data_IF_457671008187
#
_entry.id   IF_457671008187
#
_cell.length_a   1.000
_cell.length_b   1.000
_cell.length_c   1.000
_cell.angle_alpha   90.00
_cell.angle_beta   90.00
_cell.angle_gamma   90.00
#
_symmetry.space_group_name_H-M   'P 1'
#
loop_
_entity.id
_entity.type
_entity.pdbx_description
1 polymer ?
#
# COMPACT_ATOMS: atom_id res chain seq x y z
N UNK A 1 38.45 8.57 22.29
CA UNK A 1 39.68 8.39 21.63
C UNK A 1 38.77 8.23 20.23
N UNK A 2 38.06 8.53 19.44
CA UNK A 2 37.96 7.50 18.41
C UNK A 2 37.03 8.57 17.40
N UNK A 3 37.72 9.44 17.32
CA UNK A 3 36.44 11.06 16.87
C UNK A 3 37.01 11.16 15.22
N UNK A 4 38.03 10.87 15.19
CA UNK A 4 38.92 11.07 13.70
C UNK A 4 38.67 10.29 12.74
N UNK A 5 37.99 9.10 12.77
CA UNK A 5 37.79 8.34 11.72
C UNK A 5 36.75 8.29 11.08
N UNK A 6 35.53 8.91 11.05
CA UNK A 6 34.17 9.64 10.59
C UNK A 6 34.64 10.55 10.11
N UNK A 7 35.19 11.73 9.99
CA UNK A 7 35.14 12.75 8.96
C UNK A 7 36.20 12.27 7.53
N UNK A 8 36.88 11.55 7.73
CA UNK A 8 38.05 11.16 6.47
C UNK A 8 36.64 10.72 5.13
N UNK A 9 35.38 9.69 6.26
CA UNK A 9 34.33 9.16 5.52
C UNK A 9 33.27 9.90 4.61
N UNK A 10 33.58 11.02 5.17
CA UNK A 10 32.02 12.18 5.03
C UNK A 10 32.87 12.78 3.50
N UNK A 11 34.23 13.12 4.05
CA UNK A 11 34.57 13.97 2.22
C UNK A 11 35.02 13.38 1.45
N UNK A 12 35.47 12.16 1.56
CA UNK A 12 35.78 11.24 0.55
C UNK A 12 34.37 10.53 -0.56
N UNK A 13 33.11 10.92 0.30
CA UNK A 13 31.81 10.69 -0.54
C UNK A 13 31.48 11.66 -1.50
N UNK A 14 31.80 12.85 -0.43
CA UNK A 14 31.44 14.42 -1.19
C UNK A 14 32.41 14.62 -2.36
N UNK A 15 33.69 14.35 -2.24
CA UNK A 15 35.01 14.50 -3.71
C UNK A 15 34.46 13.29 -4.55
N UNK A 16 34.27 12.16 -4.35
CA UNK A 16 33.51 11.13 -5.30
C UNK A 16 32.28 11.57 -6.18
N UNK A 17 31.44 12.30 -5.19
CA UNK A 17 30.37 13.14 -6.09
C UNK A 17 30.68 13.87 -6.88
N UNK A 18 31.13 14.99 -6.10
CA UNK A 18 31.98 16.35 -6.95
C UNK A 18 32.62 15.86 -8.42
N UNK A 19 33.68 14.83 -8.04
CA UNK A 19 33.57 14.23 -9.73
C UNK A 19 33.42 13.29 -10.27
N UNK A 20 31.97 12.92 -10.27
CA UNK A 20 31.39 12.41 -11.31
C UNK A 20 30.32 13.43 -11.96
N UNK A 21 29.77 14.45 -10.99
CA UNK A 21 28.82 15.76 -11.94
C UNK A 21 30.11 16.70 -12.79
N UNK A 22 31.56 16.96 -12.14
CA UNK A 22 32.20 18.33 -13.57
C UNK A 22 31.59 17.17 -14.61
N UNK A 23 31.75 16.02 -15.69
CA UNK A 23 32.06 16.14 -16.85
C UNK A 23 30.84 15.79 -17.84
N UNK A 24 29.67 15.81 -17.20
CA UNK A 24 28.27 15.81 -18.54
C UNK A 24 27.62 16.29 -18.71
N UNK A 25 27.89 17.37 -19.99
CA UNK A 25 26.70 18.09 -20.41
C UNK A 25 25.56 17.53 -20.47
N UNK A 26 24.63 17.58 -19.29
CA UNK A 26 23.50 16.58 -20.02
C UNK A 26 22.47 17.42 -20.49
N UNK A 27 22.25 17.11 -21.94
CA UNK A 27 20.77 17.84 -22.87
C UNK A 27 19.59 16.98 -21.98
N UNK A 28 19.13 17.58 -21.47
CA UNK A 28 17.81 17.87 -20.57
C UNK A 28 17.43 16.58 -19.56
N UNK A 29 17.76 16.49 -18.18
CA UNK A 29 17.99 15.80 -16.99
C UNK A 29 16.38 14.81 -16.96
N UNK A 30 16.89 13.31 -17.29
CA UNK A 30 16.37 12.41 -17.45
C UNK A 30 15.34 12.34 -15.65
N UNK A 31 13.62 11.63 -15.82
CA UNK A 31 13.38 11.87 -14.52
C UNK A 31 14.37 11.08 -13.72
N UNK A 32 15.16 10.22 -14.08
CA UNK A 32 15.88 9.74 -12.74
C UNK A 32 16.93 9.82 -12.19
N UNK A 33 17.88 10.95 -12.92
CA UNK A 33 18.30 12.26 -12.21
C UNK A 33 17.74 13.27 -11.44
N UNK A 34 16.42 13.55 -11.70
CA UNK A 34 15.84 14.94 -10.72
C UNK A 34 15.52 13.60 -9.68
N UNK A 35 15.02 12.46 -9.11
CA UNK A 35 15.07 11.77 -8.28
C UNK A 35 16.45 11.50 -7.89
N UNK A 36 17.56 11.38 -8.13
CA UNK A 36 18.27 11.00 -7.18
C UNK A 36 19.23 12.37 -6.28
N UNK A 37 18.84 13.89 -6.89
CA UNK A 37 18.74 15.19 -6.71
C UNK A 37 18.00 15.50 -5.67
N UNK A 38 17.06 15.17 -5.69
CA UNK A 38 15.59 14.93 -4.39
C UNK A 38 15.71 13.99 -3.42
N UNK A 39 16.63 12.93 -3.59
CA UNK A 39 16.69 11.65 -2.59
C UNK A 39 17.83 12.25 -1.67
N UNK A 40 19.09 13.14 -2.63
CA UNK A 40 20.45 13.33 -1.77
C UNK A 40 19.95 14.55 -0.97
N UNK A 41 19.21 15.53 -1.21
CA UNK A 41 18.80 17.01 -1.03
C UNK A 41 18.31 16.26 0.21
N UNK A 42 16.93 15.51 0.73
CA UNK A 42 16.25 14.65 1.40
C UNK A 42 16.80 14.09 2.47
N UNK A 43 18.48 13.18 2.31
CA UNK A 43 19.23 12.52 2.91
C UNK A 43 20.37 13.56 3.85
N UNK A 44 20.24 15.00 3.05
CA UNK A 44 21.33 15.71 4.01
C UNK A 44 20.49 16.77 4.58
N UNK A 45 19.04 16.51 5.06
CA UNK A 45 18.53 17.42 5.68
C UNK A 45 17.98 16.49 6.47
N UNK A 46 17.85 15.29 6.52
CA UNK A 46 17.76 13.92 7.61
C UNK A 46 18.96 13.13 7.89
N UNK A 47 20.18 13.86 8.34
CA UNK A 47 21.27 12.79 8.18
C UNK A 47 21.23 11.49 9.23
N UNK A 48 20.11 11.66 10.29
CA UNK A 48 20.23 10.68 11.35
C UNK A 48 19.26 9.49 10.68
N UNK A 49 18.48 9.41 9.83
CA UNK A 49 17.41 8.85 8.87
C UNK A 49 18.13 7.87 8.00
N UNK A 50 18.17 6.56 8.24
CA UNK A 50 18.88 5.55 7.18
C UNK A 50 18.15 5.93 5.31
N UNK A 51 18.97 5.42 4.92
CA UNK A 51 18.75 5.76 3.20
C UNK A 51 17.69 4.99 2.95
N UNK A 52 17.21 3.85 3.39
CA UNK A 52 16.66 2.99 3.38
C UNK A 52 14.74 3.54 3.68
N UNK A 53 14.74 4.15 4.87
CA UNK A 53 13.43 4.95 5.45
C UNK A 53 13.31 6.23 4.67
N UNK A 54 14.46 6.80 4.14
CA UNK A 54 14.17 8.09 3.17
C UNK A 54 13.24 7.65 2.21
N UNK A 55 13.87 6.30 1.35
CA UNK A 55 13.39 6.18 -0.15
C UNK A 55 12.27 5.38 0.19
N UNK A 56 11.72 5.06 1.19
CA UNK A 56 10.62 4.65 1.86
C UNK A 56 9.28 5.38 1.85
N UNK A 57 9.87 6.23 2.45
CA UNK A 57 9.04 7.30 2.74
C UNK A 57 8.63 8.58 1.22
N UNK A 58 9.68 8.33 0.52
CA UNK A 58 9.39 9.05 -0.88
C UNK A 58 8.68 8.33 -1.50
N UNK A 59 8.75 7.03 -1.82
CA UNK A 59 7.57 5.97 -2.78
C UNK A 59 6.39 6.09 -1.80
N UNK A 60 6.27 6.10 -0.76
CA UNK A 60 4.51 6.43 -0.27
C UNK A 60 4.23 7.26 -0.11
N UNK A 61 4.97 8.65 -0.31
CA UNK A 61 4.07 9.98 -0.57
C UNK A 61 4.17 10.15 -2.10
N UNK A 62 4.25 9.07 -3.43
CA UNK A 62 4.12 9.40 -4.55
C UNK A 62 5.60 10.38 -4.82
N UNK A 63 6.57 10.68 -4.85
CA UNK A 63 7.82 11.43 -4.75
C UNK A 63 6.93 13.08 -4.29
N UNK A 64 5.90 12.90 -3.27
CA UNK A 64 6.03 14.22 -2.76
C UNK A 64 6.63 15.01 -1.69
N UNK A 65 7.79 15.94 -2.18
CA UNK A 65 8.84 16.23 -1.34
C UNK A 65 8.28 17.09 0.35
N UNK A 66 7.16 17.34 -0.11
CA UNK A 66 6.80 17.81 1.23
C UNK A 66 6.21 17.28 2.36
N UNK A 67 5.46 16.10 1.65
CA UNK A 67 4.71 15.15 2.35
C UNK A 67 5.67 14.52 3.06
N UNK A 68 6.77 13.91 1.99
CA UNK A 68 8.11 13.03 2.52
C UNK A 68 8.40 13.62 3.97
N UNK A 69 9.15 15.26 3.66
CA UNK A 69 9.43 15.92 4.78
C UNK A 69 8.79 16.09 6.31
N UNK A 70 7.17 16.02 5.73
CA UNK A 70 6.53 15.95 7.30
C UNK A 70 7.19 14.80 8.06
N UNK A 71 6.45 13.31 7.29
CA UNK A 71 6.82 12.32 7.54
C UNK A 71 8.28 11.95 8.43
N UNK A 72 9.66 12.35 7.60
CA UNK A 72 10.57 12.19 8.28
C UNK A 72 10.84 13.20 9.29
N UNK A 73 10.52 14.34 9.22
CA UNK A 73 10.29 15.09 10.57
C UNK A 73 9.78 14.33 11.61
N UNK A 74 8.00 14.09 11.15
CA UNK A 74 7.79 13.10 12.19
C UNK A 74 7.96 12.12 12.56
N UNK A 75 9.16 11.04 12.10
CA UNK A 75 9.93 10.06 12.58
C UNK A 75 11.33 10.35 13.54
N UNK A 76 11.58 11.31 13.20
CA UNK A 76 13.16 12.30 13.95
C UNK A 76 12.60 12.66 14.72
N UNK A 77 11.71 13.21 15.17
CA UNK A 77 11.33 13.92 16.62
C UNK A 77 10.49 12.53 17.17
N UNK A 78 10.33 11.70 17.41
CA UNK A 78 9.68 10.72 17.77
C UNK A 78 10.48 9.30 18.25
N UNK A 79 11.31 9.53 17.59
CA UNK A 79 12.68 8.02 17.65
C UNK A 79 13.96 8.30 18.09
N UNK A 80 14.00 7.37 18.77
CA UNK A 80 15.98 7.57 19.48
C UNK A 80 16.49 6.84 18.47
N UNK A 81 16.32 5.45 17.69
CA UNK A 81 17.44 4.73 17.30
C UNK A 81 16.83 4.20 15.89
N UNK A 82 18.17 3.82 14.91
CA UNK A 82 16.95 3.74 13.59
C UNK A 82 15.93 2.40 13.35
N UNK A 83 16.38 1.58 14.80
CA UNK A 83 15.17 0.23 14.42
C UNK A 83 14.17 0.84 14.91
N UNK A 84 13.84 2.19 15.88
CA UNK A 84 12.36 2.31 16.25
C UNK A 84 11.55 3.21 15.06
N UNK A 85 12.91 4.22 14.58
CA UNK A 85 12.29 4.25 13.19
C UNK A 85 11.88 3.77 12.09
N UNK A 86 12.29 2.17 12.30
CA UNK A 86 11.92 1.38 11.16
C UNK A 86 10.20 0.66 11.63
N UNK A 87 10.07 0.36 12.72
CA UNK A 87 8.40 0.85 13.49
C UNK A 87 7.95 1.58 13.54
N UNK A 88 7.87 2.66 14.11
CA UNK A 88 7.17 3.61 13.64
C UNK A 88 6.95 3.74 12.22
N UNK A 89 8.11 3.71 11.25
CA UNK A 89 7.22 4.11 9.84
C UNK A 89 6.42 2.78 9.16
N UNK A 90 6.69 1.44 10.14
CA UNK A 90 5.82 0.05 9.88
C UNK A 90 4.33 0.36 10.00
N UNK A 91 4.11 1.00 11.52
CA UNK A 91 3.22 1.21 12.27
C UNK A 91 2.70 2.49 11.12
N UNK A 92 3.11 3.37 11.12
CA UNK A 92 2.05 4.30 10.00
C UNK A 92 1.82 4.06 8.73
N UNK A 93 2.64 2.93 8.04
CA UNK A 93 2.14 2.08 6.63
C UNK A 93 0.95 1.27 6.74
N UNK A 94 0.93 0.77 8.17
CA UNK A 94 -0.06 -0.32 8.30
C UNK A 94 -1.41 0.49 9.17
N UNK A 95 -1.19 1.61 9.58
CA UNK A 95 -2.30 2.04 10.53
C UNK A 95 -2.67 3.62 10.21
N UNK A 96 -1.95 4.17 9.30
CA UNK A 96 -2.05 5.81 9.04
C UNK A 96 -2.64 5.86 8.06
N UNK A 97 -3.99 5.69 7.79
CA UNK A 97 -4.93 5.76 6.77
C UNK A 97 -6.08 5.17 7.50
N UNK A 98 -5.77 5.12 8.53
CA UNK A 98 -7.29 4.59 9.51
C UNK A 98 -7.24 5.26 10.62
N UNK A 99 -5.86 6.00 11.14
CA UNK A 99 -5.79 6.49 12.40
C UNK A 99 -5.06 7.91 11.71
N UNK A 100 -5.55 8.83 12.83
CA UNK A 100 -4.44 10.17 13.26
C UNK A 100 -3.07 9.49 13.65
N UNK A 101 -2.02 10.42 12.84
CA UNK A 101 -0.69 10.31 13.18
C UNK A 101 -0.44 10.18 15.20
N UNK A 102 -1.56 11.51 15.37
CA UNK A 102 -1.13 11.59 16.86
C UNK A 102 -1.62 10.25 17.55
N UNK A 103 -2.91 9.77 17.54
CA UNK A 103 -2.89 8.52 17.94
C UNK A 103 -1.95 7.29 18.14
N UNK A 104 -1.70 6.86 16.81
CA UNK A 104 -0.35 6.30 16.24
C UNK A 104 1.08 6.30 17.71
N UNK A 105 1.16 7.98 17.46
CA UNK A 105 2.25 8.06 18.24
C UNK A 105 2.06 8.27 19.90
N UNK A 106 1.07 8.26 20.28
CA UNK A 106 0.24 8.06 21.47
C UNK A 106 0.27 6.37 22.56
N UNK A 107 -0.34 6.06 21.37
CA UNK A 107 -0.44 4.25 21.45
C UNK A 107 1.54 3.91 21.48
N UNK A 108 2.13 4.35 20.31
CA UNK A 108 3.41 4.30 20.46
C UNK A 108 4.07 4.60 22.00
N UNK A 109 3.76 6.00 22.46
CA UNK A 109 4.85 5.96 23.66
C UNK A 109 4.06 5.48 24.86
N UNK A 110 2.50 4.98 24.92
CA UNK A 110 2.15 4.53 26.04
C UNK A 110 2.55 2.46 25.89
N UNK A 111 2.93 2.78 25.36
CA UNK A 111 3.62 0.93 24.92
C UNK A 111 4.85 1.06 25.10
N UNK A 112 5.61 1.76 25.55
CA UNK A 112 7.43 1.98 26.01
C UNK A 112 7.78 2.11 24.69
N UNK A 113 7.40 2.18 23.60
CA UNK A 113 7.76 2.10 21.86
C UNK A 113 8.33 0.19 21.75
N UNK A 114 7.54 -0.49 22.40
CA UNK A 114 7.54 -1.75 22.01
C UNK A 114 6.26 -1.92 20.88
N UNK A 115 7.07 -1.92 19.51
CA UNK A 115 6.33 -2.65 18.78
C UNK A 115 5.37 -3.39 18.49
N UNK A 116 5.00 -4.76 19.18
CA UNK A 116 4.39 -6.35 19.18
C UNK A 116 3.54 -5.45 20.01
N UNK A 117 3.66 -4.87 21.12
CA UNK A 117 2.26 -4.31 22.17
C UNK A 117 1.94 -3.31 21.67
N UNK A 118 2.40 -2.16 20.84
CA UNK A 118 1.95 -1.21 20.26
C UNK A 118 0.80 -1.55 19.17
N UNK A 119 1.48 -2.55 18.04
CA UNK A 119 0.84 -3.01 17.07
C UNK A 119 -0.87 -3.60 17.18
N UNK A 120 -0.03 -4.55 18.40
CA UNK A 120 -1.88 -4.99 18.77
C UNK A 120 -2.84 -4.40 18.99
N UNK A 121 -2.66 -3.33 20.04
CA UNK A 121 -3.53 -2.12 20.67
C UNK A 121 -4.21 -1.22 18.95
N UNK A 122 -3.18 -0.57 18.40
CA UNK A 122 -3.71 -0.38 17.19
C UNK A 122 -4.39 -0.95 16.72
N UNK A 123 -4.61 -1.81 16.42
CA UNK A 123 -4.88 -2.91 15.50
C UNK A 123 -6.82 -3.24 16.55
N UNK A 124 -6.70 -2.86 17.64
CA UNK A 124 -7.67 -3.17 19.07
C UNK A 124 -8.61 -1.87 18.51
N UNK A 125 -8.48 -0.65 18.76
CA UNK A 125 -8.60 0.10 18.52
C UNK A 125 -9.16 0.52 16.82
N UNK A 126 -8.30 0.12 16.03
CA UNK A 126 -9.13 -0.15 14.58
C UNK A 126 -10.28 -1.23 14.82
N UNK A 127 -10.28 -1.92 15.52
CA UNK A 127 -11.11 -2.94 15.52
C UNK A 127 -12.34 -2.56 15.90
N UNK A 128 -12.73 -1.80 17.65
CA UNK A 128 -13.57 -0.75 18.05
C UNK A 128 -14.04 -0.22 17.52
N UNK A 129 -13.22 0.82 16.63
CA UNK A 129 -13.50 1.86 15.76
C UNK A 129 -14.18 1.37 14.84
N UNK A 130 -13.86 0.30 14.37
CA UNK A 130 -14.57 -0.43 12.99
C UNK A 130 -15.32 -0.77 13.68
N UNK A 131 -16.03 -1.52 14.72
CA UNK A 131 -17.41 -1.81 15.28
C UNK A 131 -18.51 -1.18 15.38
N UNK A 132 -18.68 -0.03 15.56
CA UNK A 132 -19.57 1.13 15.33
C UNK A 132 -19.59 1.55 13.70
N UNK A 133 -18.65 1.24 13.18
CA UNK A 133 -18.62 1.59 11.55
C UNK A 133 -18.56 0.08 10.77
N UNK A 134 -18.77 -1.43 11.22
CA UNK A 134 -18.47 -2.45 10.71
C UNK A 134 -19.52 -2.80 9.85
N UNK A 135 -20.16 -1.83 9.51
CA UNK A 135 -20.77 -2.03 8.33
C UNK A 135 -19.71 -1.66 7.28
N UNK A 136 -19.40 -3.03 6.85
CA UNK A 136 -18.36 -2.92 5.41
C UNK A 136 -18.72 -1.85 4.43
N UNK A 137 -18.46 -1.06 4.05
CA UNK A 137 -19.11 -0.10 2.86
C UNK A 137 -19.59 -0.60 2.17
N UNK A 138 -20.63 -0.42 1.42
CA UNK A 138 -21.93 -1.18 0.66
C UNK A 138 -21.02 -1.32 -0.57
N UNK A 139 -20.28 -0.36 -0.94
CA UNK A 139 -19.55 0.05 -2.24
C UNK A 139 -18.72 -0.96 -1.99
N UNK A 140 -17.51 -1.37 -1.18
CA UNK A 140 -16.63 -2.68 -1.09
C UNK A 140 -17.41 -4.02 -1.29
N UNK A 141 -18.19 -3.88 -0.48
CA UNK A 141 -18.97 -5.61 -0.52
C UNK A 141 -19.67 -5.66 -1.82
N UNK A 142 -19.93 -4.97 -2.54
CA UNK A 142 -20.69 -5.26 -3.80
C UNK A 142 -19.65 -5.42 -4.99
N UNK A 143 -17.95 -4.03 -4.81
CA UNK A 143 -17.15 -4.15 -5.34
C UNK A 143 -16.52 -6.08 -5.64
N UNK A 144 -15.98 -6.32 -4.25
CA UNK A 144 -15.67 -7.87 -4.06
C UNK A 144 -16.42 -8.89 -4.48
N UNK A 145 -17.57 -8.85 -4.40
CA UNK A 145 -18.55 -9.62 -4.75
C UNK A 145 -18.48 -9.74 -6.50
N UNK A 146 -18.88 -8.55 -7.32
CA UNK A 146 -18.71 -8.64 -8.82
C UNK A 146 -17.23 -9.26 -8.70
N UNK A 147 -16.11 -9.54 -8.77
CA UNK A 147 -14.83 -9.46 -8.46
C UNK A 147 -14.49 -11.08 -8.26
N UNK A 148 -14.70 -11.78 -7.18
CA UNK A 148 -14.91 -12.96 -6.93
C UNK A 148 -15.62 -13.60 -8.04
N UNK A 149 -17.20 -13.44 -8.42
CA UNK A 149 -18.12 -13.84 -9.61
C UNK A 149 -16.94 -14.11 -10.63
N UNK A 150 -16.50 -13.10 -11.37
CA UNK A 150 -15.32 -12.66 -12.47
C UNK A 150 -14.93 -14.07 -12.36
N UNK A 151 -13.72 -13.79 -11.21
CA UNK A 151 -12.58 -14.59 -11.15
C UNK A 151 -13.03 -16.54 -11.35
N UNK A 152 -14.39 -16.53 -10.30
CA UNK A 152 -14.43 -17.57 -10.04
C UNK A 152 -14.90 -17.91 -12.14
N UNK A 153 -15.71 -17.47 -12.19
CA UNK A 153 -16.18 -18.06 -13.76
C UNK A 153 -15.04 -18.48 -14.82
N UNK A 154 -14.14 -17.72 -14.52
CA UNK A 154 -13.17 -17.71 -15.78
C UNK A 154 -12.24 -19.06 -14.92
N UNK A 155 -11.71 -18.87 -13.62
CA UNK A 155 -11.39 -20.24 -13.28
C UNK A 155 -11.91 -21.85 -13.57
N UNK A 156 -13.30 -21.50 -13.34
CA UNK A 156 -14.23 -22.65 -13.36
C UNK A 156 -14.51 -23.30 -14.68
N UNK A 157 -14.42 -22.38 -15.99
CA UNK A 157 -14.45 -22.49 -17.22
C UNK A 157 -13.15 -21.65 -18.30
N UNK A 158 -11.89 -22.13 -18.09
CA UNK A 158 -10.83 -21.57 -18.65
C UNK A 158 -11.21 -21.69 -20.20
N UNK A 159 -11.39 -22.55 -20.88
CA UNK A 159 -11.78 -23.28 -22.17
C UNK A 159 -12.70 -21.75 -22.74
N UNK A 160 -13.65 -21.28 -21.90
CA UNK A 160 -15.00 -20.56 -22.18
C UNK A 160 -14.86 -18.72 -22.29
N UNK A 161 -14.23 -18.37 -23.88
CA UNK A 161 -14.23 -17.07 -23.98
C UNK A 161 -15.29 -16.04 -23.24
N UNK A 162 -16.59 -16.72 -23.33
CA UNK A 162 -17.57 -16.04 -22.82
C UNK A 162 -17.24 -15.07 -21.67
N UNK A 163 -16.66 -16.29 -20.65
CA UNK A 163 -16.23 -15.87 -19.39
C UNK A 163 -14.51 -14.83 -19.59
N UNK A 164 -13.91 -14.72 -20.35
CA UNK A 164 -13.13 -14.11 -20.42
C UNK A 164 -13.56 -12.39 -21.19
N UNK A 165 -15.01 -12.15 -21.52
CA UNK A 165 -15.08 -11.14 -21.55
C UNK A 165 -16.46 -10.13 -21.00
N UNK A 166 -16.45 -8.91 -20.39
CA UNK A 166 -17.18 -8.22 -19.52
C UNK A 166 -17.76 -6.97 -20.62
N UNK A 167 -19.45 -7.19 -20.63
CA UNK A 167 -19.92 -6.33 -21.40
C UNK A 167 -20.07 -4.90 -20.75
N UNK A 168 -19.76 -4.07 -20.77
CA UNK A 168 -19.55 -2.57 -19.95
C UNK A 168 -21.19 -2.21 -19.99
N UNK A 169 -21.99 -2.51 -20.28
CA UNK A 169 -23.42 -2.23 -20.54
C UNK A 169 -23.87 -3.01 -19.43
N UNK A 170 -23.46 -4.38 -19.26
CA UNK A 170 -24.50 -5.34 -18.18
C UNK A 170 -23.95 -5.17 -17.26
N UNK A 171 -22.46 -5.20 -16.94
CA UNK A 171 -21.43 -4.74 -15.47
C UNK A 171 -22.16 -3.58 -14.80
N UNK A 172 -22.31 -2.51 -15.64
CA UNK A 172 -23.15 -1.03 -15.41
C UNK A 172 -24.59 -1.39 -14.79
N UNK A 173 -25.14 -1.84 -15.68
CA UNK A 173 -26.83 -2.19 -15.17
C UNK A 173 -26.94 -3.17 -13.45
N UNK A 174 -25.83 -3.84 -13.68
CA UNK A 174 -25.89 -4.81 -12.60
C UNK A 174 -25.28 -4.23 -11.64
N UNK A 175 -23.64 -3.20 -11.81
CA UNK A 175 -23.65 -2.58 -10.28
C UNK A 175 -24.59 -1.44 -10.04
N UNK A 176 -25.29 -0.91 -10.81
CA UNK A 176 -26.26 0.28 -10.68
C UNK A 176 -27.47 -0.50 -10.00
N UNK A 177 -28.04 -1.38 -10.31
CA UNK A 177 -29.17 -1.93 -9.48
C UNK A 177 -28.83 -2.63 -8.18
N UNK A 178 -27.19 -2.84 -7.85
CA UNK A 178 -26.79 -3.77 -6.60
C UNK A 178 -26.61 -2.45 -5.91
N UNK A 179 -26.06 -1.32 -6.39
CA UNK A 179 -26.03 -0.03 -5.55
C UNK A 179 -27.08 0.73 -5.38
N UNK A 180 -27.94 0.83 -5.75
CA UNK A 180 -29.20 1.33 -5.67
C UNK A 180 -29.62 0.55 -4.31
N UNK A 181 -29.81 -1.21 -4.61
CA UNK A 181 -30.41 -1.99 -3.21
C UNK A 181 -30.05 -1.66 -2.60
N UNK A 182 -28.42 -1.49 -2.26
CA UNK A 182 -27.23 -1.22 -0.73
C UNK A 182 -27.38 0.04 -0.20
N UNK A 183 -28.10 0.90 -0.83
CA UNK A 183 -28.01 2.71 -1.24
C UNK A 183 -26.19 3.15 -1.04
N UNK A 184 -25.28 2.30 -2.12
CA UNK A 184 -24.18 3.03 -1.74
C UNK A 184 -24.13 3.63 -3.29
N UNK A 185 -22.78 3.94 -3.13
CA UNK A 185 -22.08 5.72 -4.13
C UNK A 185 -21.85 4.26 -5.40
N UNK A 186 -22.63 5.01 -6.53
CA UNK A 186 -22.69 3.88 -7.93
C UNK A 186 -21.08 4.57 -8.69
N UNK A 187 -20.63 5.50 -8.45
CA UNK A 187 -19.77 5.75 -9.49
C UNK A 187 -18.21 5.61 -8.75
N UNK A 188 -18.16 5.76 -6.93
CA UNK A 188 -17.26 4.79 -5.88
C UNK A 188 -16.99 2.95 -6.79
N UNK A 189 -18.12 2.62 -6.75
CA UNK A 189 -18.06 0.92 -6.98
C UNK A 189 -17.93 0.93 -8.76
N UNK A 190 -18.31 1.67 -9.41
CA UNK A 190 -17.63 1.61 -10.78
C UNK A 190 -16.42 1.77 -11.46
N UNK A 191 -16.03 2.92 -10.53
CA UNK A 191 -14.36 3.40 -10.47
C UNK A 191 -13.97 2.27 -9.75
N UNK A 192 -14.01 1.71 -8.67
CA UNK A 192 -13.14 0.52 -8.23
C UNK A 192 -13.20 -0.80 -8.74
N UNK A 193 -13.90 -1.24 -9.56
CA UNK A 193 -14.35 -2.36 -10.20
C UNK A 193 -12.94 -2.06 -11.62
N UNK A 194 -13.40 -1.06 -11.99
CA UNK A 194 -12.43 -0.75 -13.21
C UNK A 194 -11.05 -0.97 -13.24
N UNK A 195 -10.58 -0.52 -11.92
CA UNK A 195 -9.75 -0.14 -11.36
C UNK A 195 -8.84 -1.60 -11.31
N UNK A 196 -9.49 -2.47 -10.52
CA UNK A 196 -9.70 -3.81 -10.06
C UNK A 196 -9.77 -5.08 -11.45
N UNK A 197 -10.33 -4.83 -12.22
CA UNK A 197 -10.44 -5.58 -13.47
C UNK A 197 -8.94 -5.28 -14.22
N UNK A 198 -8.30 -3.90 -14.38
CA UNK A 198 -7.33 -3.86 -14.30
C UNK A 198 -5.99 -4.56 -14.04
N UNK A 199 -6.06 -3.97 -12.78
CA UNK A 199 -5.40 -5.53 -11.42
C UNK A 199 -5.19 -6.93 -11.97
N UNK A 200 -6.46 -7.21 -12.14
CA UNK A 200 -6.48 -8.82 -12.20
C UNK A 200 -5.88 -8.78 -13.98
N UNK A 201 -5.79 -8.04 -14.92
CA UNK A 201 -5.47 -8.09 -16.12
C UNK A 201 -6.39 -8.30 -17.41
N UNK A 202 -7.28 -7.91 -16.85
CA UNK A 202 -8.08 -7.03 -18.10
C UNK A 202 -8.03 -5.95 -18.50
N UNK A 203 -8.26 -5.75 -20.38
CA UNK A 203 -8.38 -4.52 -20.99
C UNK A 203 -9.47 -3.76 -21.55
N UNK A 204 -9.60 -2.81 -21.54
CA UNK A 204 -10.62 -2.35 -22.07
C UNK A 204 -10.82 -1.84 -23.36
N UNK A 205 -11.58 -2.35 -24.33
CA UNK A 205 -11.23 -2.21 -25.84
C UNK A 205 -12.57 -1.84 -26.16
N UNK A 206 -12.69 -0.60 -26.60
CA UNK A 206 -14.65 -0.45 -26.98
C UNK A 206 -15.11 -0.37 -25.70
N UNK A 207 -16.26 -0.65 -25.81
CA UNK A 207 -17.76 -0.88 -24.68
C UNK A 207 -17.60 -2.31 -23.91
N UNK A 208 -16.19 -3.35 -24.15
CA UNK A 208 -16.00 -4.62 -23.47
C UNK A 208 -14.87 -4.46 -22.87
N UNK A 209 -14.65 -5.11 -21.54
CA UNK A 209 -13.88 -5.79 -20.98
C UNK A 209 -12.84 -7.05 -21.30
N UNK A 210 -11.56 -7.38 -21.87
CA UNK A 210 -11.52 -9.09 -22.23
C UNK A 210 -9.91 -9.06 -21.38
N UNK A 211 -9.55 -9.87 -20.96
CA UNK A 211 -9.34 -10.63 -20.71
C UNK A 211 -7.70 -10.67 -21.39
N UNK A 212 -6.61 -10.26 -20.69
CA UNK A 212 -5.12 -9.76 -22.29
C UNK A 212 -4.48 -11.25 -22.67
N UNK A 213 -4.97 -12.37 -21.66
CA UNK A 213 -4.11 -13.35 -21.83
C UNK A 213 -4.54 -14.29 -23.03
N UNK A 214 -3.47 -15.09 -24.17
CA UNK A 214 -4.45 -15.93 -25.09
C UNK A 214 -4.36 -17.20 -23.84
N UNK A 215 -3.44 -17.46 -23.45
CA UNK A 215 -3.43 -18.38 -22.67
C UNK A 215 -3.58 -18.17 -20.93
N UNK A 216 -4.76 -18.90 -20.30
CA UNK A 216 -4.88 -18.18 -18.71
C UNK A 216 -4.02 -18.59 -18.23
N UNK A 217 -3.02 -17.77 -16.93
CA UNK A 217 -2.65 -17.85 -15.71
C UNK A 217 -3.49 -18.08 -15.03
N UNK A 218 -3.58 -19.77 -14.78
CA UNK A 218 -4.53 -20.14 -13.51
C UNK A 218 -4.11 -20.14 -12.36
N UNK A 219 -2.69 -19.61 -12.06
CA UNK A 219 -1.80 -19.25 -10.90
C UNK A 219 -2.00 -17.89 -10.50
N UNK A 220 -1.84 -16.55 -11.57
CA UNK A 220 -1.78 -15.71 -11.13
C UNK A 220 -3.51 -15.04 -10.81
N UNK A 221 -4.52 -15.73 -11.72
CA UNK A 221 -6.12 -15.79 -11.49
C UNK A 221 -5.78 -16.20 -9.85
N UNK A 222 -6.13 -17.37 -9.51
CA UNK A 222 -5.84 -18.20 -8.50
C UNK A 222 -5.54 -17.14 -6.87
N UNK A 223 -3.77 -16.36 -7.58
CA UNK A 223 -3.69 -15.43 -6.32
C UNK A 223 -4.55 -14.48 -6.33
N UNK A 224 -5.30 -13.51 -7.76
CA UNK A 224 -6.21 -12.57 -7.73
C UNK A 224 -7.26 -12.75 -6.66
N UNK A 225 -8.10 -14.23 -6.90
CA UNK A 225 -9.15 -14.26 -5.95
C UNK A 225 -8.76 -14.59 -4.42
N UNK A 226 -7.64 -14.92 -4.10
CA UNK A 226 -7.14 -15.24 -2.68
C UNK A 226 -7.15 -13.93 -2.18
N UNK A 227 -6.53 -12.95 -3.38
CA UNK A 227 -6.44 -11.61 -2.78
C UNK A 227 -7.87 -10.94 -2.33
N UNK A 228 -8.33 -11.06 -3.50
CA UNK A 228 -10.19 -10.92 -3.13
C UNK A 228 -11.07 -10.94 -1.64
N UNK A 229 -10.73 -12.51 -1.54
CA UNK A 229 -11.08 -12.92 -0.38
C UNK A 229 -10.21 -12.69 1.02
N UNK A 230 -8.87 -12.03 0.84
CA UNK A 230 -8.77 -11.40 2.33
C UNK A 230 -8.78 -10.17 2.40
N UNK A 231 -9.47 -9.21 1.51
CA UNK A 231 -10.30 -8.26 1.67
C UNK A 231 -10.97 -8.15 2.99
N UNK A 232 -11.87 -9.72 2.90
CA UNK A 232 -12.93 -9.90 4.23
C UNK A 232 -12.70 -10.04 5.50
N UNK A 233 -13.27 -8.88 6.17
CA UNK A 233 -12.73 -8.44 7.54
C UNK A 233 -12.72 -9.95 8.06
N UNK A 234 -13.68 -10.51 7.98
CA UNK A 234 -14.03 -12.12 8.57
C UNK A 234 -12.95 -13.01 8.31
N UNK A 235 -12.48 -13.18 7.05
CA UNK A 235 -11.22 -14.20 7.03
C UNK A 235 -9.88 -13.80 7.84
N UNK A 236 -9.56 -12.63 8.16
CA UNK A 236 -8.88 -12.10 8.76
C UNK A 236 -9.10 -11.87 10.27
N UNK A 237 -10.14 -12.21 10.86
CA UNK A 237 -10.79 -12.51 12.26
C UNK A 237 -10.63 -13.41 12.62
N UNK A 238 -11.13 -14.77 11.86
CA UNK A 238 -11.15 -16.32 11.94
C UNK A 238 -9.82 -16.56 11.69
N UNK A 239 -8.81 -16.23 10.44
CA UNK A 239 -7.20 -16.22 10.71
C UNK A 239 -5.88 -16.47 11.63
N UNK A 240 -6.50 -14.93 12.86
CA UNK A 240 -6.05 -14.62 14.09
C UNK A 240 -6.86 -15.74 14.64
N UNK A 241 -7.54 -15.74 14.90
CA UNK A 241 -8.54 -16.94 16.13
C UNK A 241 -8.38 -17.86 16.11
N UNK A 242 -7.91 -18.69 14.84
CA UNK A 242 -7.72 -20.00 14.99
C UNK A 242 -5.45 -19.90 15.50
N UNK A 243 -5.06 -18.65 14.52
CA UNK A 243 -3.70 -18.66 15.10
C UNK A 243 -3.41 -18.50 16.50
N UNK A 244 -4.39 -18.12 17.10
CA UNK A 244 -4.40 -18.04 18.70
C UNK A 244 -4.70 -18.92 19.71
N UNK A 245 -5.69 -20.18 19.04
CA UNK A 245 -5.94 -21.06 19.62
C UNK A 245 -4.75 -22.14 19.41
N UNK A 246 -4.03 -22.32 18.58
CA UNK A 246 -2.73 -23.07 18.01
C UNK A 246 -1.66 -23.00 18.91
N UNK A 247 -1.70 -21.57 19.29
CA UNK A 247 -0.59 -21.13 20.19
C UNK A 247 -1.05 -21.66 21.89
N UNK A 248 -1.78 -21.62 22.37
CA UNK A 248 -2.73 -22.32 23.43
C UNK A 248 -2.49 -23.90 23.51
N UNK A 249 -2.07 -24.44 22.59
CA UNK A 249 -1.98 -25.86 22.76
C UNK A 249 -0.57 -26.44 22.52
#
# INVERSE_FOLDING_TARGET
MNSTCDYYSQEHKKKLVKTFFGKFKIKKPKKGFIFIIMLEQLQQTFPKIDQEIVLYAWKKCNENVEETKAILTWLTENTTNLQQQRYLMRLFDNFGYRLEKTTILQTWTNYNQIFIDTYDELEKICATSNLNESQEENELKIGREMCLHILWNILKYPKHIKYRQIHKQALYNYLSKKCHTLCADFDQVFIGIEVDLQNIGFKKENDNWYYQYDHIQLLHLWECYRSVLNLQPMYFYVFILLLLIKQMI
#
